data_IF_387157716939
#
_entry.id   IF_387157716939
#
_cell.length_a   1.000
_cell.length_b   1.000
_cell.length_c   1.000
_cell.angle_alpha   90.00
_cell.angle_beta   90.00
_cell.angle_gamma   90.00
#
_symmetry.space_group_name_H-M   'P 1'
#
loop_
_entity.id
_entity.type
_entity.pdbx_description
1 polymer ?
#
# COMPACT_ATOMS: atom_id res chain seq x y z
N UNK A 1 29.88 11.15 -14.14
CA UNK A 1 28.92 9.79 -13.64
C UNK A 1 28.22 10.74 -12.21
N UNK A 2 27.03 10.49 -12.33
CA UNK A 2 25.94 11.27 -11.33
C UNK A 2 27.06 10.63 -9.88
N UNK A 3 27.46 11.10 -8.72
CA UNK A 3 27.74 10.40 -7.38
C UNK A 3 27.01 10.77 -6.40
N UNK A 4 26.49 9.75 -5.60
CA UNK A 4 25.69 10.05 -4.45
C UNK A 4 26.42 9.68 -3.03
N UNK A 5 27.06 10.96 -2.34
CA UNK A 5 27.28 10.25 -1.02
C UNK A 5 26.21 10.43 0.12
N UNK A 6 26.23 9.11 0.67
CA UNK A 6 25.50 9.12 2.10
C UNK A 6 26.11 9.04 2.60
N UNK A 7 25.51 9.83 3.83
CA UNK A 7 25.96 10.42 5.16
C UNK A 7 24.79 10.09 6.48
N UNK A 8 24.01 9.15 5.50
CA UNK A 8 22.92 8.43 6.17
C UNK A 8 23.24 6.50 6.83
N UNK A 9 22.75 6.15 7.85
CA UNK A 9 22.75 4.77 8.10
C UNK A 9 21.22 4.32 6.98
N UNK A 10 20.43 4.24 6.20
CA UNK A 10 19.81 4.49 5.20
C UNK A 10 20.13 4.20 3.67
N UNK A 11 19.20 3.09 3.10
CA UNK A 11 19.01 3.16 1.86
C UNK A 11 18.83 4.13 0.82
N UNK A 12 19.89 4.97 0.05
CA UNK A 12 19.28 6.11 -0.36
C UNK A 12 19.33 5.49 -2.23
N UNK A 13 18.93 6.51 -2.85
CA UNK A 13 18.43 6.30 -4.46
C UNK A 13 18.45 7.57 -5.06
N UNK A 14 19.09 7.48 -6.52
CA UNK A 14 18.57 8.36 -7.46
C UNK A 14 17.62 7.85 -8.40
N UNK A 15 17.29 8.61 -9.19
CA UNK A 15 16.45 8.34 -10.41
C UNK A 15 16.40 9.88 -11.26
N UNK A 16 16.75 9.29 -12.42
CA UNK A 16 16.61 10.66 -13.67
C UNK A 16 15.23 10.17 -14.79
N UNK A 17 14.26 10.82 -14.35
CA UNK A 17 13.16 10.88 -15.45
C UNK A 17 12.51 11.74 -15.42
N UNK A 18 11.40 12.29 -16.64
CA UNK A 18 10.31 12.98 -16.97
C UNK A 18 9.76 12.98 -15.42
N UNK A 19 9.04 14.17 -15.17
CA UNK A 19 8.28 13.85 -14.40
C UNK A 19 6.39 14.26 -15.11
N UNK A 20 5.52 14.44 -14.44
CA UNK A 20 4.03 14.41 -14.98
C UNK A 20 4.21 15.43 -15.99
N UNK A 21 5.02 16.59 -16.11
CA UNK A 21 4.43 17.28 -16.88
C UNK A 21 5.91 17.45 -17.88
N UNK A 22 6.38 16.18 -17.82
CA UNK A 22 7.73 16.10 -18.85
C UNK A 22 9.05 16.62 -19.05
N UNK A 23 9.03 17.26 -18.03
CA UNK A 23 10.35 18.07 -17.28
C UNK A 23 11.45 17.13 -16.26
N UNK A 24 12.73 16.65 -17.41
CA UNK A 24 13.68 16.21 -16.67
C UNK A 24 13.95 16.19 -15.15
N UNK A 25 13.30 15.67 -14.13
CA UNK A 25 13.61 15.68 -12.91
C UNK A 25 14.37 14.75 -12.03
N UNK A 26 15.38 15.15 -11.13
CA UNK A 26 15.93 14.07 -10.11
C UNK A 26 15.53 13.92 -9.23
N UNK A 27 14.86 12.61 -9.08
CA UNK A 27 14.56 12.24 -7.88
C UNK A 27 15.38 11.53 -6.47
N UNK A 28 15.40 12.13 -5.50
CA UNK A 28 15.94 11.63 -4.71
C UNK A 28 15.39 10.57 -3.66
N UNK A 29 15.92 9.82 -2.94
CA UNK A 29 15.01 9.11 -2.13
C UNK A 29 15.87 8.24 -1.02
N UNK A 30 15.11 8.44 0.52
CA UNK A 30 15.97 7.73 1.45
C UNK A 30 14.74 6.41 2.18
N UNK A 31 15.44 5.18 2.04
CA UNK A 31 14.85 4.07 2.82
C UNK A 31 15.41 4.07 4.03
N UNK A 32 14.73 4.28 5.04
CA UNK A 32 15.40 3.36 6.30
C UNK A 32 14.10 2.37 6.72
N UNK A 33 15.04 1.53 7.80
CA UNK A 33 14.34 0.24 7.76
C UNK A 33 14.25 0.23 9.63
N UNK A 34 13.88 0.34 10.63
CA UNK A 34 13.98 0.19 11.98
C UNK A 34 13.47 -1.17 11.90
N UNK A 35 13.51 -1.47 12.91
CA UNK A 35 13.31 -2.76 13.69
C UNK A 35 12.10 -2.37 15.38
N UNK A 36 11.30 -3.22 15.29
CA UNK A 36 10.25 -2.76 16.24
C UNK A 36 9.89 -3.80 16.69
N UNK A 37 10.75 -4.80 17.24
CA UNK A 37 10.46 -5.91 18.72
C UNK A 37 11.46 -5.32 19.80
N UNK A 38 10.32 -4.95 20.42
CA UNK A 38 10.55 -4.49 22.04
C UNK A 38 10.80 -2.96 21.96
N UNK A 39 12.26 -2.96 21.51
CA UNK A 39 12.30 -1.49 21.36
C UNK A 39 12.83 -0.75 19.95
N UNK A 40 12.25 0.59 19.46
CA UNK A 40 12.68 1.20 18.25
C UNK A 40 14.08 1.27 17.78
N UNK A 41 15.02 0.53 17.20
CA UNK A 41 16.14 0.65 16.77
C UNK A 41 16.22 0.73 15.37
N UNK A 42 17.32 1.26 14.67
CA UNK A 42 17.77 1.21 13.27
C UNK A 42 18.02 -0.05 12.96
N UNK A 43 17.24 -1.14 12.18
CA UNK A 43 17.68 -2.07 11.37
C UNK A 43 19.32 -1.92 11.06
N UNK A 44 19.68 -3.59 11.87
CA UNK A 44 21.02 -4.22 11.54
C UNK A 44 21.30 -4.09 9.98
N UNK A 45 20.40 -4.64 9.59
CA UNK A 45 20.14 -5.00 7.54
C UNK A 45 19.14 -4.13 7.66
N UNK A 46 19.57 -2.89 6.41
CA UNK A 46 18.65 -2.06 5.81
C UNK A 46 18.11 -2.50 4.37
N UNK A 47 16.49 -2.54 4.35
CA UNK A 47 16.50 -2.80 3.21
C UNK A 47 16.55 -2.51 1.64
N UNK A 48 16.62 -2.84 0.66
CA UNK A 48 16.53 -2.64 -0.68
C UNK A 48 15.46 -1.41 -1.40
N UNK A 49 16.26 -0.78 -1.99
CA UNK A 49 15.00 0.04 -3.21
C UNK A 49 14.35 -1.35 -3.74
N UNK A 50 12.58 -1.38 -3.74
CA UNK A 50 12.21 -1.80 -4.74
C UNK A 50 12.07 -1.37 -6.20
N UNK A 51 12.71 -1.74 -6.90
CA UNK A 51 12.67 -1.68 -8.20
C UNK A 51 11.70 -1.60 -9.31
N UNK A 52 10.93 -2.56 -8.96
CA UNK A 52 9.73 -3.07 -10.10
C UNK A 52 8.30 -4.02 -8.45
N UNK A 53 7.26 -3.42 -9.23
CA UNK A 53 6.19 -4.33 -8.65
C UNK A 53 6.53 -5.85 -7.72
N UNK A 54 6.49 -5.95 -6.71
CA UNK A 54 6.62 -7.40 -6.32
C UNK A 54 4.98 -7.95 -5.60
N UNK A 55 4.77 -9.32 -6.30
CA UNK A 55 3.25 -10.20 -5.86
C UNK A 55 3.55 -10.80 -4.74
N UNK A 56 2.65 -11.37 -4.28
CA UNK A 56 2.02 -12.86 -3.69
C UNK A 56 2.93 -13.83 -4.40
N UNK A 57 1.89 -14.05 -5.24
CA UNK A 57 2.39 -15.12 -6.96
C UNK A 57 2.78 -14.55 -7.84
N UNK A 58 2.17 -14.69 -8.48
CA UNK A 58 1.98 -14.46 -10.33
C UNK A 58 1.06 -13.31 -10.28
N UNK A 59 1.98 -12.25 -11.53
CA UNK A 59 1.13 -11.11 -12.04
C UNK A 59 -0.26 -11.69 -12.27
N UNK A 60 -1.62 -10.21 -11.99
CA UNK A 60 -2.64 -10.75 -12.99
C UNK A 60 -3.33 -11.70 -11.85
N UNK A 61 -2.71 -12.36 -11.02
CA UNK A 61 -3.35 -14.13 -10.64
C UNK A 61 -3.15 -13.31 -8.66
N UNK A 62 -2.31 -12.28 -8.42
CA UNK A 62 -2.35 -12.10 -6.67
C UNK A 62 -2.16 -10.84 -6.82
N UNK A 63 -2.57 -9.99 -5.78
CA UNK A 63 -2.46 -8.98 -5.06
C UNK A 63 -1.06 -8.50 -4.86
N UNK A 64 -1.07 -7.24 -4.71
CA UNK A 64 0.95 -6.35 -4.69
C UNK A 64 1.36 -6.66 -3.27
N UNK A 65 2.66 -7.20 -3.24
CA UNK A 65 3.05 -7.21 -2.30
C UNK A 65 3.99 -6.24 -1.77
N UNK A 66 4.49 -6.15 -2.67
CA UNK A 66 5.35 -4.66 -2.49
C UNK A 66 4.72 -3.84 -3.99
N UNK A 67 5.05 -2.92 -3.60
CA UNK A 67 4.77 -1.47 -5.31
C UNK A 67 6.62 -1.35 -5.36
N UNK A 68 6.38 -0.91 -6.19
CA UNK A 68 7.94 -0.30 -7.19
C UNK A 68 7.93 1.13 -6.25
N UNK A 69 9.39 1.27 -5.78
CA UNK A 69 9.91 2.74 -5.24
C UNK A 69 10.37 3.47 -6.31
N UNK A 70 10.37 3.30 -7.44
CA UNK A 70 10.58 4.28 -8.88
C UNK A 70 9.43 4.85 -9.42
N UNK A 71 8.95 5.73 -8.88
CA UNK A 71 7.73 6.68 -9.60
C UNK A 71 8.02 8.10 -9.59
N UNK A 72 7.09 8.59 -10.23
CA UNK A 72 6.61 9.88 -9.26
C UNK A 72 6.69 10.33 -8.21
N UNK A 73 6.67 11.93 -7.76
CA UNK A 73 6.03 11.67 -6.31
C UNK A 73 4.53 11.42 -6.06
N UNK A 74 4.57 10.91 -4.58
CA UNK A 74 3.35 10.62 -4.32
C UNK A 74 2.61 11.99 -3.55
N UNK A 75 1.12 12.21 -3.54
CA UNK A 75 1.00 13.78 -2.76
C UNK A 75 0.98 13.80 -1.68
N UNK A 76 0.97 12.16 -0.80
CA UNK A 76 0.34 12.06 0.48
C UNK A 76 1.31 10.61 0.95
N UNK A 77 1.46 11.29 2.54
CA UNK A 77 1.73 9.36 3.23
C UNK A 77 0.78 8.47 2.84
N UNK A 78 1.15 7.32 2.41
CA UNK A 78 1.00 5.90 2.02
C UNK A 78 1.05 5.46 3.97
N UNK A 79 0.00 4.57 4.47
CA UNK A 79 0.36 3.92 5.24
C UNK A 79 -0.50 2.35 4.94
N UNK A 80 1.15 1.65 5.31
CA UNK A 80 0.42 0.12 4.81
C UNK A 80 0.88 -0.38 5.82
N UNK A 81 0.00 -1.69 5.54
CA UNK A 81 0.52 -3.01 6.65
C UNK A 81 0.55 -4.43 6.27
N UNK A 82 1.49 -4.91 6.20
CA UNK A 82 1.68 -6.15 5.41
C UNK A 82 1.54 -7.46 6.73
N UNK A 83 0.99 -8.18 6.48
CA UNK A 83 1.11 -9.10 7.54
C UNK A 83 0.18 -10.39 7.45
N UNK A 84 -0.18 -10.67 8.87
CA UNK A 84 -2.00 -11.84 8.75
C UNK A 84 -2.55 -11.27 10.19
N UNK A 85 -3.57 -11.30 10.27
CA UNK A 85 -4.57 -11.56 11.86
C UNK A 85 -3.69 -12.55 12.17
N UNK A 86 -3.83 -12.77 13.57
CA UNK A 86 -2.78 -13.60 14.94
C UNK A 86 -3.77 -13.48 15.74
N UNK A 87 -4.40 -14.93 16.05
CA UNK A 87 -5.30 -15.04 17.33
C UNK A 87 -4.39 -14.99 18.66
N UNK A 88 -4.68 -14.55 19.61
CA UNK A 88 -4.12 -14.84 20.52
C UNK A 88 -3.49 -16.07 21.51
N UNK A 89 -2.45 -16.48 21.57
CA UNK A 89 -2.35 -17.65 22.73
C UNK A 89 -2.11 -18.93 21.46
N UNK A 90 -2.45 -18.28 20.11
CA UNK A 90 -2.73 -19.42 19.20
C UNK A 90 -3.83 -20.32 19.26
N UNK A 91 -4.87 -19.86 20.12
CA UNK A 91 -6.27 -20.46 20.48
C UNK A 91 -6.80 -19.87 18.98
N UNK A 92 -7.19 -21.33 18.52
CA UNK A 92 -8.62 -20.49 16.96
C UNK A 92 -9.48 -19.68 17.71
N UNK A 93 -9.87 -19.15 16.41
CA UNK A 93 -11.28 -18.23 16.82
C UNK A 93 -11.39 -18.16 15.78
N UNK A 94 -12.77 -18.18 15.33
CA UNK A 94 -14.18 -17.64 14.15
C UNK A 94 -13.60 -16.57 13.87
N UNK A 95 -13.59 -15.59 14.17
CA UNK A 95 -13.68 -13.96 14.02
C UNK A 95 -12.76 -13.17 14.89
N UNK A 96 -11.83 -12.18 14.89
CA UNK A 96 -11.26 -11.01 15.11
C UNK A 96 -11.10 -9.72 14.61
N UNK A 97 -10.81 -9.02 15.15
CA UNK A 97 -10.71 -7.24 14.44
C UNK A 97 -9.22 -7.16 14.18
N UNK A 98 -8.74 -6.86 13.74
CA UNK A 98 -7.72 -6.22 13.30
C UNK A 98 -7.51 -4.77 13.08
N UNK A 99 -6.62 -4.17 13.91
CA UNK A 99 -6.64 -2.34 13.61
C UNK A 99 -5.61 -1.88 13.13
N UNK A 100 -5.04 -0.74 12.77
CA UNK A 100 -3.62 -0.29 13.00
C UNK A 100 -4.35 1.49 12.90
N UNK A 101 -3.58 1.83 13.60
CA UNK A 101 -3.34 3.17 13.80
C UNK A 101 -1.98 4.02 13.74
N UNK A 102 -2.15 5.34 13.00
CA UNK A 102 -0.91 6.02 12.95
C UNK A 102 -1.45 7.30 13.28
N UNK A 103 -0.86 7.82 14.21
CA UNK A 103 -1.45 9.55 14.49
C UNK A 103 -3.00 9.47 14.47
N UNK A 104 -3.64 10.78 14.03
CA UNK A 104 -5.14 10.41 13.64
C UNK A 104 -5.70 9.80 12.62
N UNK A 105 -4.74 8.54 11.52
CA UNK A 105 -5.49 7.88 10.92
C UNK A 105 -5.36 6.03 11.46
N UNK A 106 -6.74 5.54 10.61
CA UNK A 106 -6.52 4.32 10.93
C UNK A 106 -7.71 3.40 10.62
N UNK A 107 -7.67 1.88 10.84
CA UNK A 107 -8.28 1.17 10.04
C UNK A 107 -8.36 0.50 10.71
N UNK A 108 -9.66 -0.41 10.95
CA UNK A 108 -10.05 -1.51 11.51
C UNK A 108 -10.85 -2.49 10.28
N UNK A 109 -10.23 -3.90 10.22
CA UNK A 109 -10.64 -4.64 9.62
C UNK A 109 -11.27 -6.07 10.38
N UNK A 110 -12.57 -6.36 10.13
CA UNK A 110 -12.62 -7.74 10.84
C UNK A 110 -12.65 -8.92 9.75
N UNK A 111 -11.85 -9.73 10.94
CA UNK A 111 -11.21 -11.21 9.99
C UNK A 111 -12.35 -12.46 10.27
N UNK A 112 -12.64 -12.71 9.52
CA UNK A 112 -13.48 -14.14 9.47
C UNK A 112 -13.16 -15.14 9.14
N UNK A 113 -12.69 -16.51 9.65
CA UNK A 113 -12.77 -17.51 9.38
C UNK A 113 -13.32 -17.88 8.00
N UNK A 114 -13.08 -19.30 7.52
CA UNK A 114 -13.73 -19.33 6.14
C UNK A 114 -15.41 -19.74 5.92
N UNK A 115 -15.91 -18.60 4.83
CA UNK A 115 -17.50 -18.77 4.97
C UNK A 115 -17.92 -19.57 3.58
N UNK A 116 -18.82 -19.73 3.36
CA UNK A 116 -19.66 -20.03 2.27
C UNK A 116 -21.01 -19.60 2.64
N UNK A 117 -21.95 -19.11 0.79
CA UNK A 117 -23.48 -19.57 1.40
C UNK A 117 -23.72 -20.75 1.10
N UNK A 118 -25.03 -20.65 2.08
CA UNK A 118 -25.64 -22.40 2.28
C UNK A 118 -27.29 -21.56 2.06
N UNK A 119 -27.58 -22.40 1.31
CA UNK A 119 -29.41 -22.39 1.25
C UNK A 119 -30.12 -22.77 2.51
N UNK A 120 -30.66 -22.02 2.74
CA UNK A 120 -31.79 -21.72 3.79
C UNK A 120 -33.04 -21.94 3.41
N UNK A 121 -34.03 -21.76 5.26
CA UNK A 121 -35.55 -21.45 4.46
C UNK A 121 -35.94 -20.27 3.98
N UNK A 122 -35.35 -19.27 4.09
CA UNK A 122 -35.13 -17.57 3.60
C UNK A 122 -34.79 -17.44 2.30
N UNK A 123 -33.61 -17.86 2.13
CA UNK A 123 -33.31 -17.96 0.59
C UNK A 123 -31.32 -18.55 1.29
N UNK A 124 -30.63 -17.81 1.20
CA UNK A 124 -29.31 -18.44 1.30
C UNK A 124 -28.62 -17.70 2.88
N UNK A 125 -28.14 -18.41 3.77
CA UNK A 125 -27.72 -17.79 4.51
C UNK A 125 -25.81 -18.09 4.68
N UNK A 126 -25.22 -17.65 5.85
CA UNK A 126 -23.80 -17.75 5.60
C UNK A 126 -23.45 -18.74 6.88
N UNK A 127 -22.66 -19.64 6.55
CA UNK A 127 -22.31 -21.03 6.82
C UNK A 127 -21.20 -19.88 8.38
N UNK A 128 -21.45 -21.07 9.72
CA UNK A 128 -20.74 -20.60 10.47
C UNK A 128 -19.32 -20.84 9.82
N UNK A 129 -18.54 -19.17 10.41
CA UNK A 129 -16.76 -19.29 10.13
C UNK A 129 -16.14 -20.80 10.48
N UNK A 130 -15.07 -21.11 10.14
CA UNK A 130 -14.36 -22.23 10.30
C UNK A 130 -12.93 -21.33 11.71
N UNK A 131 -12.61 -22.08 12.40
CA UNK A 131 -11.79 -21.50 13.55
C UNK A 131 -10.38 -21.55 12.75
N UNK A 132 -9.74 -20.34 13.05
CA UNK A 132 -8.14 -19.90 12.60
C UNK A 132 -7.33 -19.59 13.58
N UNK A 133 -6.35 -19.97 13.26
CA UNK A 133 -5.15 -19.62 14.55
C UNK A 133 -4.54 -17.74 13.75
N UNK A 134 -4.56 -17.72 12.11
CA UNK A 134 -3.57 -17.13 11.25
C UNK A 134 -4.09 -16.89 10.29
N UNK A 135 -4.47 -15.51 9.71
CA UNK A 135 -5.18 -15.20 8.45
C UNK A 135 -4.57 -14.43 7.70
N UNK A 136 -4.24 -14.44 6.51
CA UNK A 136 -3.31 -13.59 5.79
C UNK A 136 -4.08 -12.30 5.51
N UNK A 137 -3.97 -11.03 5.55
CA UNK A 137 -4.20 -9.50 5.52
C UNK A 137 -3.86 -9.24 3.76
N UNK A 138 -4.32 -10.03 2.97
CA UNK A 138 -4.16 -9.97 1.06
C UNK A 138 -5.77 -9.48 0.97
N UNK A 139 -5.59 -9.10 -0.67
CA UNK A 139 -6.79 -8.89 -0.99
C UNK A 139 -7.36 -9.90 -1.76
N UNK A 140 -6.85 -10.80 -2.26
CA UNK A 140 -7.68 -12.08 -2.32
C UNK A 140 -8.52 -12.45 -1.19
N UNK A 141 -8.50 -12.21 -0.17
CA UNK A 141 -9.16 -12.36 1.21
C UNK A 141 -10.45 -11.61 1.64
N UNK A 142 -10.11 -10.13 0.79
CA UNK A 142 -11.45 -9.12 0.26
C UNK A 142 -12.23 -9.01 -0.52
N UNK A 143 -13.14 -8.58 -0.57
CA UNK A 143 -14.48 -8.55 -1.27
C UNK A 143 -14.28 -8.07 -2.63
N UNK A 144 -14.29 -8.69 -3.54
CA UNK A 144 -14.30 -8.54 -4.76
C UNK A 144 -14.69 -9.52 -5.59
N UNK A 145 -14.25 -9.90 -6.85
CA UNK A 145 -14.23 -11.09 -7.77
C UNK A 145 -14.23 -11.30 -9.04
N UNK A 146 -14.29 -12.29 -9.48
CA UNK A 146 -14.99 -11.88 -11.22
C UNK A 146 -16.32 -12.83 -11.27
N UNK A 147 -16.90 -12.64 -12.18
CA UNK A 147 -18.10 -13.46 -13.02
C UNK A 147 -18.14 -13.49 -14.54
N UNK A 148 -17.39 -14.36 -14.90
CA UNK A 148 -17.77 -15.27 -16.43
C UNK A 148 -19.25 -16.10 -16.31
N UNK A 149 -19.83 -14.78 -16.94
CA UNK A 149 -21.13 -14.74 -17.51
C UNK A 149 -21.51 -16.20 -18.26
N UNK A 150 -20.84 -15.81 -19.31
CA UNK A 150 -20.91 -17.18 -20.69
C UNK A 150 -19.80 -17.29 -21.19
N UNK A 151 -18.95 -18.32 -21.32
CA UNK A 151 -17.84 -17.86 -21.49
C UNK A 151 -17.70 -18.70 -23.01
N UNK A 152 -18.62 -18.87 -23.98
CA UNK A 152 -18.57 -18.54 -25.17
C UNK A 152 -18.94 -17.55 -25.87
N UNK A 153 -19.35 -16.34 -25.25
CA UNK A 153 -19.32 -15.16 -25.60
C UNK A 153 -18.54 -13.65 -24.91
N UNK A 154 -17.34 -14.53 -24.22
CA UNK A 154 -16.38 -14.34 -23.09
C UNK A 154 -17.23 -12.89 -22.46
N UNK A 155 -18.52 -12.94 -22.12
CA UNK A 155 -19.13 -11.71 -21.24
C UNK A 155 -18.51 -12.41 -20.09
N UNK A 156 -17.98 -11.01 -19.11
CA UNK A 156 -17.55 -11.27 -17.74
C UNK A 156 -17.88 -9.79 -17.15
N UNK A 157 -18.21 -10.24 -16.01
CA UNK A 157 -18.50 -8.90 -14.95
C UNK A 157 -17.76 -8.97 -14.06
N UNK A 158 -16.93 -7.91 -13.20
CA UNK A 158 -16.31 -8.00 -11.61
C UNK A 158 -16.21 -6.74 -11.27
N UNK A 159 -15.61 -7.14 -9.85
CA UNK A 159 -15.81 -5.77 -9.14
C UNK A 159 -14.25 -5.08 -9.31
N UNK A 160 -14.26 -3.97 -10.17
CA UNK A 160 -12.85 -3.28 -10.66
C UNK A 160 -12.32 -2.28 -9.52
N UNK A 161 -13.02 -2.69 -7.65
CA UNK A 161 -12.03 -2.20 -7.02
C UNK A 161 -11.15 -3.36 -6.01
N UNK A 162 -11.58 -4.52 -6.30
CA UNK A 162 -10.59 -6.24 -6.35
C UNK A 162 -10.81 -6.83 -7.29
N UNK A 163 -10.61 -7.25 -8.16
CA UNK A 163 -10.83 -8.11 -9.46
C UNK A 163 -10.65 -9.28 -8.71
N UNK A 164 -9.64 -10.10 -7.77
CA UNK A 164 -9.02 -11.19 -7.25
C UNK A 164 -9.64 -11.40 -5.96
N UNK A 165 -10.45 -10.70 -5.21
CA UNK A 165 -11.28 -10.75 -4.04
C UNK A 165 -12.48 -11.99 -4.26
N UNK A 166 -13.16 -12.15 -3.44
CA UNK A 166 -14.39 -13.01 -2.99
C UNK A 166 -15.39 -12.04 -2.96
N UNK A 167 -16.62 -12.87 -2.77
CA UNK A 167 -18.01 -12.74 -2.37
C UNK A 167 -18.98 -11.80 -3.24
N UNK A 168 -18.20 -11.35 -4.48
CA UNK A 168 -18.91 -11.12 -5.84
C UNK A 168 -19.60 -11.91 -6.14
N UNK A 169 -21.29 -12.05 -6.45
CA UNK A 169 -22.09 -12.59 -6.75
C UNK A 169 -22.23 -12.46 -8.35
N UNK A 170 -21.78 -11.12 -9.09
CA UNK A 170 -22.39 -10.52 -10.26
C UNK A 170 -24.04 -11.13 -10.75
N UNK A 171 -23.81 -11.87 -11.92
CA UNK A 171 -24.96 -12.15 -12.65
C UNK A 171 -25.47 -14.18 -12.16
N UNK A 172 -25.03 -14.26 -11.58
CA UNK A 172 -25.36 -15.66 -11.22
C UNK A 172 -26.50 -15.77 -10.56
N UNK A 173 -27.37 -17.19 -10.74
CA UNK A 173 -28.54 -17.46 -10.27
C UNK A 173 -28.51 -17.84 -8.99
N UNK A 174 -29.48 -17.93 -8.15
CA UNK A 174 -29.95 -18.79 -6.79
C UNK A 174 -29.10 -19.93 -6.77
N UNK A 175 -28.87 -20.51 -7.78
CA UNK A 175 -28.48 -22.14 -7.72
C UNK A 175 -27.28 -21.92 -7.59
N UNK A 176 -26.64 -20.65 -8.41
CA UNK A 176 -24.88 -20.76 -8.42
C UNK A 176 -24.33 -20.01 -7.07
N UNK A 177 -25.12 -19.53 -6.43
CA UNK A 177 -24.45 -18.63 -5.35
C UNK A 177 -24.50 -19.81 -4.21
N UNK A 178 -24.94 -20.70 -3.99
CA UNK A 178 -24.81 -21.89 -2.94
C UNK A 178 -23.48 -22.38 -2.83
N UNK A 179 -23.18 -22.42 -1.77
CA UNK A 179 -21.54 -22.73 -1.93
C UNK A 179 -20.79 -21.63 -2.21
N UNK A 180 -20.70 -20.80 -2.63
CA UNK A 180 -20.11 -19.46 -3.22
C UNK A 180 -19.13 -18.85 -1.67
N UNK A 181 -18.15 -18.96 -2.05
CA UNK A 181 -17.15 -18.59 -0.98
C UNK A 181 -17.31 -16.84 -0.64
N UNK A 182 -17.56 -16.39 0.80
CA UNK A 182 -17.18 -14.92 1.38
C UNK A 182 -16.07 -14.82 1.46
N UNK A 183 -15.42 -13.53 0.99
CA UNK A 183 -14.16 -13.24 1.98
C UNK A 183 -14.04 -13.59 3.21
N UNK A 184 -12.96 -13.16 3.87
CA UNK A 184 -12.93 -13.26 5.17
C UNK A 184 -12.38 -11.60 5.82
N UNK A 185 -11.89 -10.55 5.19
CA UNK A 185 -11.72 -9.68 5.48
C UNK A 185 -12.63 -8.44 4.95
N UNK A 186 -13.47 -8.25 5.71
CA UNK A 186 -14.97 -6.86 5.70
C UNK A 186 -14.04 -5.72 6.88
N UNK A 187 -15.20 -5.22 6.09
CA UNK A 187 -15.15 -3.63 7.27
C UNK A 187 -16.20 -3.32 8.08
N UNK A 188 -15.83 -3.52 9.48
CA UNK A 188 -16.81 -3.71 10.85
C UNK A 188 -18.34 -2.86 10.48
N UNK A 189 -18.23 -1.72 10.08
CA UNK A 189 -19.34 -0.44 10.03
C UNK A 189 -20.15 -1.43 8.47
N UNK A 190 -19.87 -2.52 7.16
CA UNK A 190 -20.51 -2.68 6.71
C UNK A 190 -20.49 -3.92 6.33
N UNK A 191 -20.65 -5.43 7.10
CA UNK A 191 -20.67 -6.12 7.05
C UNK A 191 -21.67 -7.12 6.13
N UNK A 192 -21.12 -8.01 5.26
CA UNK A 192 -21.89 -8.52 3.76
C UNK A 192 -23.44 -9.70 4.78
N UNK A 193 -23.86 -9.81 4.72
CA UNK A 193 -25.36 -10.20 5.02
C UNK A 193 -26.04 -10.89 4.34
N UNK A 194 -26.23 -10.55 3.00
CA UNK A 194 -27.02 -11.05 1.83
C UNK A 194 -26.00 -11.21 0.59
N UNK A 195 -26.21 -11.87 -0.04
CA UNK A 195 -25.49 -12.09 -1.89
C UNK A 195 -25.39 -10.78 -2.58
N UNK A 196 -26.13 -9.79 -2.47
CA UNK A 196 -26.15 -8.58 -3.64
C UNK A 196 -25.51 -7.57 -2.67
N UNK A 197 -24.95 -7.63 -1.39
CA UNK A 197 -24.05 -6.65 -0.59
C UNK A 197 -22.88 -6.34 -1.18
N UNK A 198 -22.51 -5.10 -1.76
CA UNK A 198 -21.36 -4.71 -2.20
C UNK A 198 -19.91 -3.93 -1.93
N UNK A 199 -20.18 -4.11 -0.38
CA UNK A 199 -19.21 -3.40 0.31
C UNK A 199 -17.81 -3.35 -0.64
N UNK A 200 -17.16 -1.94 0.26
CA UNK A 200 -15.56 -1.82 -0.14
C UNK A 200 -14.91 -2.95 -0.01
N UNK A 201 -13.55 -3.29 -0.44
CA UNK A 201 -12.52 -4.40 0.00
C UNK A 201 -12.23 -3.64 1.19
N UNK A 202 -11.68 -4.70 1.96
CA UNK A 202 -11.14 -4.50 3.06
C UNK A 202 -9.95 -4.98 3.60
N UNK A 203 -8.88 -4.08 3.30
CA UNK A 203 -7.40 -4.44 3.48
C UNK A 203 -6.38 -3.45 3.89
N UNK A 204 -5.32 -3.85 4.18
CA UNK A 204 -4.48 -3.04 4.54
C UNK A 204 -3.11 -2.79 3.21
N UNK A 205 -2.88 -3.70 2.52
CA UNK A 205 -2.24 -3.97 1.70
C UNK A 205 -1.69 -2.59 0.52
N UNK A 206 -0.73 -2.59 -0.60
CA UNK A 206 -1.25 -1.78 -1.59
C UNK A 206 -2.23 -2.53 -2.78
N UNK A 207 -2.85 -1.60 -3.36
CA UNK A 207 -3.85 -1.76 -4.32
C UNK A 207 -3.20 -1.25 -5.73
N UNK A 208 -3.57 -2.37 -6.54
CA UNK A 208 -2.87 -2.36 -7.86
C UNK A 208 -3.16 -1.33 -8.82
N UNK A 209 -2.14 -0.68 -9.72
CA UNK A 209 -2.33 0.74 -10.52
C UNK A 209 -3.62 -0.04 -11.86
N UNK A 210 -3.93 -1.10 -11.98
CA UNK A 210 -5.12 -1.50 -13.02
C UNK A 210 -6.33 -1.39 -11.63
N UNK A 211 -6.51 -1.12 -10.42
CA UNK A 211 -7.92 -1.49 -9.72
C UNK A 211 -8.24 0.15 -9.40
N UNK A 212 -9.48 0.22 -8.97
CA UNK A 212 -9.96 1.37 -8.51
C UNK A 212 -9.75 1.78 -6.87
N UNK A 213 -9.36 2.71 -6.41
CA UNK A 213 -9.38 4.27 -7.55
C UNK A 213 -8.17 4.72 -8.09
N UNK A 214 -6.67 3.68 -8.18
CA UNK A 214 -5.95 3.80 -8.94
C UNK A 214 -6.18 4.17 -10.33
N UNK A 215 -6.83 3.52 -10.70
CA UNK A 215 -6.81 3.54 -12.06
C UNK A 215 -7.99 4.90 -12.45
N UNK A 216 -8.51 4.98 -12.17
CA UNK A 216 -9.30 6.20 -12.27
C UNK A 216 -8.41 8.04 -12.28
N UNK A 217 -7.47 7.51 -12.02
CA UNK A 217 -6.63 8.48 -11.86
C UNK A 217 -5.08 8.39 -12.91
N UNK A 218 -5.38 7.34 -13.67
CA UNK A 218 -3.93 6.97 -15.36
C UNK A 218 -4.66 8.12 -16.00
N UNK A 219 -5.51 8.54 -15.90
CA UNK A 219 -5.86 9.87 -16.90
C UNK A 219 -6.16 9.05 -18.33
N UNK A 220 -6.63 9.63 -19.03
CA UNK A 220 -6.98 9.17 -20.25
C UNK A 220 -6.25 9.23 -21.56
N UNK A 221 -5.99 8.02 -21.97
CA UNK A 221 -5.51 7.03 -23.10
C UNK A 221 -6.05 7.34 -24.77
N UNK A 222 -6.17 8.25 -25.06
CA UNK A 222 -7.25 7.73 -26.27
C UNK A 222 -6.18 8.44 -27.54
N UNK A 223 -6.96 8.43 -28.34
CA UNK A 223 -6.42 8.72 -30.31
C UNK A 223 -5.42 10.28 -29.79
N UNK A 224 -6.27 11.47 -29.71
CA UNK A 224 -6.02 12.92 -28.97
C UNK A 224 -4.86 12.48 -28.39
N UNK A 225 -4.41 11.93 -27.12
CA UNK A 225 -3.11 11.49 -26.03
C UNK A 225 -2.21 11.47 -27.43
N UNK A 226 -2.24 9.96 -28.15
CA UNK A 226 -1.44 9.21 -29.13
C UNK A 226 -0.87 10.25 -29.85
N UNK A 227 -1.48 11.42 -30.51
CA UNK A 227 -1.47 12.41 -31.61
C UNK A 227 -0.47 13.90 -31.05
N UNK A 228 -0.88 13.85 -29.83
CA UNK A 228 -0.34 15.06 -29.01
C UNK A 228 0.67 15.08 -28.16
N UNK A 229 0.43 14.12 -27.57
CA UNK A 229 1.41 13.85 -25.98
C UNK A 229 2.20 13.04 -25.75
N UNK A 230 2.00 11.81 -26.51
CA UNK A 230 2.66 10.48 -26.09
C UNK A 230 3.88 11.08 -26.92
N UNK A 231 5.35 10.79 -26.40
CA UNK A 231 5.31 9.76 -25.19
C UNK A 231 4.53 9.95 -23.65
N UNK A 232 4.72 10.95 -22.84
CA UNK A 232 4.30 11.31 -21.85
C UNK A 232 2.33 11.45 -21.39
N UNK A 233 2.68 11.38 -19.79
CA UNK A 233 0.99 11.07 -19.80
C UNK A 233 0.38 12.44 -19.61
N UNK A 234 -0.81 11.54 -19.75
CA UNK A 234 -2.67 12.72 -19.96
C UNK A 234 -2.42 13.64 -19.47
N UNK A 235 -3.04 14.14 -20.28
CA UNK A 235 -3.24 15.75 -19.16
C UNK A 235 -4.35 15.92 -17.82
N UNK A 236 -5.10 15.09 -17.91
CA UNK A 236 -6.49 14.20 -16.82
C UNK A 236 -5.19 13.65 -16.01
N UNK A 237 -4.40 13.10 -15.91
CA UNK A 237 -3.15 12.47 -14.85
C UNK A 237 -3.24 13.04 -13.41
N UNK A 238 -3.45 12.13 -13.00
CA UNK A 238 -3.64 12.79 -11.58
C UNK A 238 -2.59 12.05 -10.33
N UNK A 239 -1.46 12.82 -9.41
CA UNK A 239 -0.70 12.04 -9.21
C UNK A 239 -1.07 10.89 -7.94
N UNK A 240 -2.02 11.01 -7.51
CA UNK A 240 -2.87 10.47 -6.75
C UNK A 240 -2.78 8.67 -7.15
N UNK A 241 -2.61 8.36 -8.29
CA UNK A 241 -2.01 7.48 -9.16
C UNK A 241 -0.81 6.64 -8.11
N UNK A 242 0.06 7.34 -7.38
CA UNK A 242 1.14 6.50 -6.90
C UNK A 242 0.59 6.69 -5.59
N UNK A 243 -0.16 6.60 -4.77
CA UNK A 243 -0.23 6.39 -4.31
C UNK A 243 -0.98 5.01 -3.77
N UNK A 244 -1.14 4.50 -2.82
CA UNK A 244 -0.82 2.66 -3.21
C UNK A 244 -1.86 2.26 -2.01
N UNK A 245 -1.53 3.10 -0.91
CA UNK A 245 -3.09 2.60 0.67
C UNK A 245 -4.14 2.27 0.51
N UNK A 246 -4.79 1.97 1.01
CA UNK A 246 -6.14 1.71 1.00
C UNK A 246 -6.24 3.27 1.28
N UNK A 247 -7.35 4.11 0.81
CA UNK A 247 -8.33 5.16 1.24
C UNK A 247 -7.83 5.55 2.33
N UNK A 248 -8.64 4.74 3.17
CA UNK A 248 -8.66 5.38 4.59
C UNK A 248 -7.11 5.39 5.33
N UNK A 249 -6.27 5.11 4.48
CA UNK A 249 -4.69 5.14 4.79
C UNK A 249 -3.81 6.22 4.07
N UNK A 250 -4.46 6.96 3.06
CA UNK A 250 -3.56 8.01 2.38
C UNK A 250 -3.68 8.98 3.50
N UNK A 251 -2.52 9.64 4.00
CA UNK A 251 -2.37 10.86 4.61
C UNK A 251 -3.43 12.05 4.30
N UNK A 252 -4.00 12.90 4.68
CA UNK A 252 -3.78 14.34 4.07
C UNK A 252 -2.85 15.21 4.76
N UNK A 253 -1.87 15.00 3.41
CA UNK A 253 -0.53 15.57 3.41
C UNK A 253 0.56 14.52 3.99
N UNK A 254 1.74 15.10 4.74
CA UNK A 254 2.95 14.31 4.52
C UNK A 254 3.16 13.68 6.79
N UNK A 255 3.01 12.71 6.72
CA UNK A 255 3.91 12.37 8.09
C UNK A 255 4.96 12.91 8.02
N UNK A 256 5.57 13.58 9.71
CA UNK A 256 6.59 14.38 9.86
C UNK A 256 7.58 13.52 10.85
N UNK A 257 6.97 12.33 10.89
CA UNK A 257 7.84 11.44 12.48
C UNK A 257 7.16 11.92 13.81
N UNK A 258 6.70 11.32 14.86
CA UNK A 258 6.36 11.79 16.23
C UNK A 258 5.22 11.23 16.24
N UNK A 259 4.39 10.70 15.21
CA UNK A 259 3.05 10.05 15.42
C UNK A 259 3.17 8.31 16.07
N UNK A 260 1.90 8.75 16.86
CA UNK A 260 1.84 7.18 17.86
C UNK A 260 1.42 6.06 17.04
N UNK A 261 2.21 4.83 16.83
CA UNK A 261 1.38 3.70 15.83
C UNK A 261 1.10 2.89 16.66
N UNK A 262 -0.06 1.96 16.73
CA UNK A 262 -0.28 0.72 17.25
C UNK A 262 -1.02 -0.14 16.26
N UNK A 263 -0.41 -1.74 16.55
CA UNK A 263 -1.34 -2.50 15.59
C UNK A 263 -1.27 -3.65 16.11
N UNK A 264 -2.74 -3.90 16.13
CA UNK A 264 -3.82 -5.06 16.83
C UNK A 264 -3.89 -5.89 16.27
N UNK A 265 -3.56 -7.51 16.83
CA UNK A 265 -4.20 -8.81 16.08
C UNK A 265 -3.20 -8.81 14.98
N UNK A 266 -2.36 -8.44 14.54
CA UNK A 266 -1.31 -8.80 13.32
C UNK A 266 -0.01 -9.28 13.67
N UNK A 267 0.14 -9.37 15.31
CA UNK A 267 1.56 -10.33 15.61
C UNK A 267 0.90 -11.01 16.74
N UNK A 268 1.79 -12.41 17.08
CA UNK A 268 1.41 -13.89 17.47
C UNK A 268 2.16 -13.24 19.14
N UNK A 269 3.04 -12.05 18.98
CA UNK A 269 3.75 -12.09 20.01
C UNK A 269 3.01 -10.44 20.90
N UNK A 270 1.25 -10.82 20.14
CA UNK A 270 0.87 -9.37 20.69
C UNK A 270 0.37 -7.91 20.18
N UNK A 271 0.10 -6.96 20.92
CA UNK A 271 -0.08 -5.61 20.29
C UNK A 271 1.48 -5.11 20.27
N UNK A 272 1.61 -4.08 18.89
CA UNK A 272 2.95 -3.34 18.17
C UNK A 272 2.86 -2.03 18.34
N UNK A 273 3.76 -1.49 19.37
CA UNK A 273 3.52 -0.38 20.01
C UNK A 273 4.70 0.95 19.71
N UNK A 274 4.21 1.96 19.04
CA UNK A 274 5.64 2.66 18.65
C UNK A 274 5.17 4.26 18.66
N UNK A 275 6.19 4.77 18.63
CA UNK A 275 6.08 6.10 18.12
C UNK A 275 7.38 6.45 16.80
N UNK A 276 6.43 6.85 15.42
CA UNK A 276 7.43 7.14 14.54
C UNK A 276 8.82 8.14 14.41
N UNK A 277 10.00 7.50 14.00
CA UNK A 277 11.19 7.68 14.31
C UNK A 277 10.66 9.24 13.41
N UNK A 278 11.46 10.32 14.09
CA UNK A 278 11.69 11.40 13.69
C UNK A 278 12.97 11.63 13.24
N UNK A 279 13.32 11.61 11.73
CA UNK A 279 14.28 11.39 10.98
C UNK A 279 14.53 13.29 10.23
N UNK A 280 15.46 13.88 10.62
CA UNK A 280 16.02 15.28 9.79
C UNK A 280 16.65 15.08 8.48
N UNK A 281 16.29 14.58 7.67
CA UNK A 281 17.17 14.45 6.40
C UNK A 281 17.04 15.63 6.00
N UNK A 282 18.19 15.90 5.67
CA UNK A 282 18.38 16.84 4.02
C UNK A 282 19.59 16.48 3.10
N UNK A 283 19.41 16.89 1.96
CA UNK A 283 19.59 16.47 0.76
C UNK A 283 20.63 17.94 0.51
N UNK A 284 21.61 17.60 -0.47
CA UNK A 284 22.08 18.83 -1.36
C UNK A 284 22.67 18.36 -2.49
N UNK A 285 21.79 19.05 -3.45
CA UNK A 285 22.20 18.68 -5.25
C UNK A 285 22.79 19.56 -5.39
N UNK A 286 24.28 19.77 -6.26
CA UNK A 286 24.98 20.40 -7.15
C UNK A 286 24.48 20.33 -8.54
N UNK A 287 24.50 21.04 -9.48
CA UNK A 287 23.87 21.12 -10.59
C UNK A 287 24.11 22.42 -11.17
N UNK A 288 24.45 22.56 -12.46
CA UNK A 288 25.02 23.50 -13.41
C UNK A 288 25.97 24.96 -12.24
N UNK A 289 26.42 24.36 -11.51
CA UNK A 289 27.61 25.35 -10.56
C UNK A 289 26.77 26.26 -9.24
N UNK A 290 25.38 25.54 -8.91
CA UNK A 290 24.05 25.79 -8.19
C UNK A 290 24.43 25.01 -6.77
N UNK A 291 23.96 25.06 -5.81
CA UNK A 291 23.34 23.88 -4.70
C UNK A 291 22.37 24.01 -4.59
N UNK A 292 20.94 22.70 -4.67
CA UNK A 292 19.54 23.01 -4.78
C UNK A 292 19.40 22.22 -3.30
N UNK A 293 18.31 22.29 -2.29
CA UNK A 293 17.96 21.51 -1.28
C UNK A 293 16.36 21.29 -1.42
N UNK A 294 16.26 20.37 -2.08
CA UNK A 294 14.95 20.06 -2.44
C UNK A 294 14.43 19.14 -1.31
N UNK A 295 13.26 19.33 -0.32
CA UNK A 295 12.49 19.02 0.45
C UNK A 295 12.22 17.23 0.16
N UNK A 296 12.46 16.46 1.32
CA UNK A 296 12.20 14.84 1.60
C UNK A 296 10.61 15.04 2.04
N UNK A 297 9.96 14.61 1.40
CA UNK A 297 8.50 14.37 1.74
C UNK A 297 8.58 12.71 2.10
N UNK A 298 8.57 12.49 3.39
CA UNK A 298 7.45 10.41 3.54
C UNK A 298 6.25 10.26 3.27
N UNK A 299 6.62 9.42 2.23
CA UNK A 299 5.44 9.23 1.09
C UNK A 299 5.13 8.12 1.37
N UNK A 300 5.49 6.76 2.02
CA UNK A 300 5.26 5.77 2.98
C UNK A 300 5.77 5.58 4.29
N UNK A 301 4.75 5.14 4.86
CA UNK A 301 5.14 4.11 6.29
C UNK A 301 4.45 2.88 6.29
N UNK A 302 5.22 1.63 6.11
CA UNK A 302 5.13 -0.04 6.05
C UNK A 302 5.47 -0.13 7.13
N UNK A 303 4.11 -1.16 7.47
CA UNK A 303 4.98 -1.87 8.84
C UNK A 303 4.53 -3.43 8.62
N UNK A 304 5.55 -4.27 9.18
CA UNK A 304 5.76 -5.56 8.71
C UNK A 304 5.48 -6.23 10.18
N UNK A 305 4.56 -6.90 11.12
CA UNK A 305 4.96 -6.98 12.34
C UNK A 305 4.93 -8.27 12.36
N UNK A 306 4.57 -9.46 11.97
CA UNK A 306 5.62 -10.14 12.02
C UNK A 306 7.38 -10.54 11.74
N UNK A 307 7.97 -9.69 10.41
CA UNK A 307 9.14 -9.43 10.78
C UNK A 307 9.64 -8.13 11.37
N UNK A 308 9.11 -7.79 12.22
CA UNK A 308 9.50 -7.13 13.36
C UNK A 308 10.17 -5.66 12.79
N UNK A 309 9.43 -5.11 11.31
CA UNK A 309 10.17 -4.25 10.59
C UNK A 309 9.45 -3.21 10.91
N UNK A 310 9.66 -1.67 10.85
CA UNK A 310 9.01 -0.73 10.15
C UNK A 310 10.28 -0.01 9.03
N UNK A 311 9.49 0.50 7.79
CA UNK A 311 9.58 0.61 6.68
C UNK A 311 9.58 2.28 6.48
N UNK A 312 10.23 3.30 6.40
CA UNK A 312 9.91 4.79 6.13
C UNK A 312 10.48 5.16 5.55
N UNK A 313 9.84 5.78 3.86
CA UNK A 313 10.27 5.88 2.91
C UNK A 313 10.38 7.66 2.59
N UNK A 314 11.26 8.11 2.03
CA UNK A 314 11.27 9.72 2.00
C UNK A 314 11.86 10.03 0.09
N UNK A 315 11.09 10.63 -0.74
CA UNK A 315 11.28 11.59 -1.79
C UNK A 315 11.80 12.85 -1.59
N UNK A 316 12.68 13.26 -2.38
CA UNK A 316 12.20 14.52 -2.94
C UNK A 316 12.99 14.51 -4.54
N UNK A 317 12.34 15.88 -4.51
CA UNK A 317 12.41 16.08 -6.17
C UNK A 317 13.10 17.25 -7.05
N UNK A 318 14.05 17.14 -7.65
CA UNK A 318 14.51 18.77 -8.24
C UNK A 318 14.33 18.60 -10.02
N UNK A 319 13.30 19.46 -10.70
CA UNK A 319 13.53 20.26 -11.22
C UNK A 319 14.64 19.88 -12.19
N UNK A 320 15.18 19.41 -13.35
CA UNK A 320 16.43 19.69 -13.93
C UNK A 320 16.69 20.27 -15.10
N UNK A 321 14.94 19.78 -16.04
CA UNK A 321 14.73 20.23 -17.25
C UNK A 321 15.97 20.12 -18.23
N UNK A 322 16.87 20.85 -19.07
CA UNK A 322 17.82 20.28 -19.91
C UNK A 322 19.37 20.55 -19.09
N UNK A 323 19.62 20.18 -17.63
CA UNK A 323 20.63 20.58 -16.86
C UNK A 323 20.43 18.86 -16.26
N UNK A 324 20.26 18.42 -16.17
CA UNK A 324 19.79 16.94 -15.73
C UNK A 324 21.44 16.29 -15.76
N UNK A 325 21.86 16.43 -17.27
CA UNK A 325 23.65 15.88 -17.61
C UNK A 325 24.83 17.11 -16.41
N UNK A 326 24.16 17.94 -16.24
CA UNK A 326 25.33 18.79 -15.19
C UNK A 326 24.93 18.61 -13.82
N UNK A 327 24.37 17.17 -13.05
CA UNK A 327 24.16 17.24 -12.02
C UNK A 327 25.86 16.47 -11.48
N UNK A 328 26.47 17.60 -11.05
CA UNK A 328 27.28 17.16 -10.77
C UNK A 328 27.69 15.45 -9.38
N UNK A 329 26.96 16.25 -8.49
CA UNK A 329 26.86 15.74 -7.31
C UNK A 329 26.00 15.62 -6.00
N UNK A 330 25.42 14.01 -5.08
CA UNK A 330 24.44 14.73 -4.63
C UNK A 330 24.88 13.85 -3.29
N UNK A 331 24.51 14.88 -2.07
CA UNK A 331 24.43 14.82 -0.89
C UNK A 331 23.28 14.54 0.21
N UNK A 332 23.51 13.45 0.80
CA UNK A 332 22.33 13.07 1.88
C UNK A 332 22.81 12.94 2.89
N UNK A 333 22.40 13.51 4.16
CA UNK A 333 22.77 14.19 5.51
C UNK A 333 21.53 13.57 6.32
N UNK A 334 22.03 13.02 7.47
CA UNK A 334 20.96 12.52 8.70
C UNK A 334 21.31 13.78 9.84
N UNK A 335 21.07 14.68 9.85
CA UNK A 335 21.08 15.81 11.24
C UNK A 335 20.68 15.43 12.03
N UNK A 336 19.27 14.88 12.60
CA UNK A 336 19.49 14.42 13.76
C UNK A 336 18.28 13.34 13.59
N UNK A 337 18.34 12.35 14.74
CA UNK A 337 17.45 10.83 14.28
C UNK A 337 16.63 10.84 16.05
N UNK A 338 15.10 11.05 16.19
CA UNK A 338 14.92 10.58 17.35
C UNK A 338 14.24 9.55 17.00
N UNK A 339 14.61 8.49 18.11
CA UNK A 339 13.61 7.10 18.59
C UNK A 339 13.31 7.53 19.90
N UNK A 340 11.96 6.82 20.32
CA UNK A 340 11.38 7.17 21.25
C UNK A 340 10.64 5.41 21.48
N UNK A 341 11.15 4.81 22.44
CA UNK A 341 10.55 3.86 22.79
C UNK A 341 9.34 3.52 22.69
N UNK A 342 8.43 3.83 23.42
CA UNK A 342 6.99 3.89 23.77
C UNK A 342 6.04 5.00 23.38
N UNK A 343 4.98 4.70 22.52
CA UNK A 343 3.70 5.61 23.01
C UNK A 343 3.44 5.18 24.72
N UNK A 344 2.61 5.94 25.61
CA UNK A 344 2.46 6.10 26.84
C UNK A 344 0.97 5.05 26.75
#
# INVERSE_FOLDING_TARGET
MLQLKNNTPFTPGIALFPNEHGVDSLYVTVKATFDIQGSLTIADEQQPLIEADQYWGEPEQSSLKYASEYHLAKPYTDIILIGEACAHDKRPVKELDVSLSVGDYGKTVRVFGDRYWEKNMVGHGISSPQPFEVMPLVYERAFGGVHIVDPDTDEVVFEGRNPLGKGFVGKRTKKEIDGLVLPNLEAPANLISKPQDMPAPACFAPILPSWEPRKSFAGTYDEVWQHSRAPYLPSDFDSRFFNTAHPDLVCNGYLKGGEPAEVINASPEGPVRFVLPRCELNVKVWISGVTEQPPLNLETVLIEPSESRLIMFWRGVLECDKSGLKIEFVELELSRLQLTDKAA
#
